data_IF_628817748134
#
_entry.id   IF_628817748134
#
_cell.length_a   1.000
_cell.length_b   1.000
_cell.length_c   1.000
_cell.angle_alpha   90.00
_cell.angle_beta   90.00
_cell.angle_gamma   90.00
#
_symmetry.space_group_name_H-M   'P 1'
#
loop_
_entity.id
_entity.type
_entity.pdbx_description
1 polymer ?
#
# COMPACT_ATOMS: atom_id res chain seq x y z
N UNK A 1 16.80 32.97 49.82
CA UNK A 1 17.05 32.60 48.51
C UNK A 1 16.04 32.32 47.79
N UNK A 2 15.19 33.83 47.44
CA UNK A 2 14.13 33.73 46.69
C UNK A 2 14.12 33.20 45.36
N UNK A 3 13.25 32.43 44.80
CA UNK A 3 14.13 32.11 43.52
C UNK A 3 13.78 33.18 42.47
N UNK A 4 14.30 33.52 41.52
CA UNK A 4 14.00 34.33 39.80
C UNK A 4 12.45 33.88 39.27
N UNK A 5 11.97 34.49 39.37
CA UNK A 5 10.59 34.45 38.48
C UNK A 5 11.06 34.84 36.90
N UNK A 6 11.72 33.70 36.20
CA UNK A 6 11.77 33.93 34.82
C UNK A 6 10.45 33.99 34.03
N UNK A 7 9.77 35.09 33.95
CA UNK A 7 8.31 34.69 33.22
C UNK A 7 8.86 35.32 31.73
N UNK A 8 7.97 34.23 30.63
CA UNK A 8 8.20 34.07 29.47
C UNK A 8 7.40 34.62 29.02
N UNK A 9 7.58 35.77 27.58
CA UNK A 9 7.48 37.23 27.15
C UNK A 9 6.05 36.90 26.64
N UNK A 10 4.86 37.16 26.16
CA UNK A 10 3.94 36.67 25.26
C UNK A 10 4.67 36.84 23.69
N UNK A 11 6.06 37.92 23.58
CA UNK A 11 6.51 38.18 22.29
C UNK A 11 7.00 36.73 21.87
N UNK A 12 7.80 36.19 22.69
CA UNK A 12 8.07 35.00 22.97
C UNK A 12 7.32 33.82 22.38
N UNK A 13 6.29 33.69 23.10
CA UNK A 13 5.57 32.94 22.41
C UNK A 13 4.65 32.93 21.16
N UNK A 14 4.43 34.40 20.90
CA UNK A 14 3.88 34.63 19.45
C UNK A 14 4.73 34.20 18.77
N UNK A 15 5.68 34.46 18.42
CA UNK A 15 7.50 34.08 17.63
C UNK A 15 6.74 32.02 17.03
N UNK A 16 6.96 31.20 18.35
CA UNK A 16 7.42 30.39 18.13
C UNK A 16 6.05 30.07 17.28
N UNK A 17 4.38 30.00 17.74
CA UNK A 17 3.28 29.52 17.24
C UNK A 17 2.94 29.79 15.93
N UNK A 18 3.75 31.11 15.85
CA UNK A 18 4.54 31.62 13.63
C UNK A 18 5.33 30.07 13.47
N UNK A 19 6.24 30.17 13.88
CA UNK A 19 7.24 29.32 13.08
C UNK A 19 6.79 27.94 13.13
N UNK A 20 5.70 27.22 14.38
CA UNK A 20 5.43 25.80 14.29
C UNK A 20 4.08 25.90 13.42
N UNK A 21 3.11 27.10 13.04
CA UNK A 21 2.65 27.01 12.03
C UNK A 21 3.19 27.08 10.62
N UNK A 22 3.99 27.67 10.22
CA UNK A 22 4.96 27.68 9.06
C UNK A 22 5.13 26.26 8.46
N UNK A 23 5.75 25.74 9.57
CA UNK A 23 6.52 24.24 9.45
C UNK A 23 5.04 23.23 9.27
N UNK A 24 3.80 23.51 10.06
CA UNK A 24 2.73 22.48 10.29
C UNK A 24 2.02 23.03 8.76
N UNK A 25 2.31 23.85 8.30
CA UNK A 25 1.68 23.88 6.99
C UNK A 25 2.21 22.95 5.46
N UNK A 26 3.23 23.23 5.37
CA UNK A 26 4.09 22.38 4.48
C UNK A 26 4.03 20.77 4.66
N UNK A 27 4.27 20.58 6.12
CA UNK A 27 4.82 18.82 6.63
C UNK A 27 3.37 18.12 6.94
N UNK A 28 2.09 18.89 7.30
CA UNK A 28 0.80 18.25 6.93
C UNK A 28 0.64 17.48 5.54
N UNK A 29 0.51 18.20 4.68
CA UNK A 29 0.11 17.53 2.81
C UNK A 29 1.26 16.75 2.49
N UNK A 30 2.84 17.35 2.89
CA UNK A 30 3.67 16.47 2.61
C UNK A 30 3.18 14.62 3.10
N UNK A 31 3.03 14.77 4.57
CA UNK A 31 2.89 13.57 5.23
C UNK A 31 1.46 13.05 4.60
N UNK A 32 0.40 13.14 4.53
CA UNK A 32 -0.59 12.85 4.13
C UNK A 32 -0.34 12.18 2.77
N UNK A 33 0.40 12.77 1.68
CA UNK A 33 0.76 11.90 0.26
C UNK A 33 1.68 10.81 0.28
N UNK A 34 2.61 10.89 1.43
CA UNK A 34 3.57 9.90 1.80
C UNK A 34 2.81 8.74 2.38
N UNK A 35 1.99 8.83 3.20
CA UNK A 35 0.97 8.04 3.54
C UNK A 35 0.11 7.14 2.45
N UNK A 36 -0.11 7.79 1.74
CA UNK A 36 -0.94 7.22 0.77
C UNK A 36 0.03 6.49 -0.24
N UNK A 37 1.38 7.00 -0.66
CA UNK A 37 2.22 6.02 -1.47
C UNK A 37 2.92 5.12 -0.61
N UNK A 38 2.62 5.22 0.71
CA UNK A 38 3.33 3.83 1.20
C UNK A 38 2.35 2.72 0.89
N UNK A 39 0.54 3.35 1.16
CA UNK A 39 -0.35 2.39 0.73
C UNK A 39 -0.13 1.36 -0.42
N UNK A 40 0.14 2.62 -1.34
CA UNK A 40 0.12 1.79 -2.60
C UNK A 40 1.32 0.87 -3.00
N UNK A 41 2.58 1.27 -2.58
CA UNK A 41 3.51 0.20 -1.92
C UNK A 41 3.50 -0.84 -1.89
N UNK A 42 2.38 -1.14 -0.57
CA UNK A 42 2.00 -2.15 0.22
C UNK A 42 1.21 -2.75 -0.79
N UNK A 43 0.15 -2.12 -1.36
CA UNK A 43 -0.53 -3.13 -2.14
C UNK A 43 0.23 -3.31 -3.86
N UNK A 44 1.19 -3.23 -3.84
CA UNK A 44 2.08 -3.35 -4.99
C UNK A 44 2.61 -4.46 -4.81
N UNK A 45 3.22 -4.14 -3.61
CA UNK A 45 4.16 -5.64 -2.74
C UNK A 45 3.25 -7.11 -2.53
N UNK A 46 2.22 -6.82 -2.24
CA UNK A 46 1.55 -7.70 -1.85
C UNK A 46 0.97 -8.63 -3.36
N UNK A 47 0.48 -7.88 -4.14
CA UNK A 47 0.31 -8.28 -5.40
C UNK A 47 1.22 -8.79 -6.19
N UNK A 48 2.45 -8.47 -5.92
CA UNK A 48 4.01 -9.26 -6.10
C UNK A 48 4.38 -10.64 -5.53
N UNK A 49 4.04 -10.63 -3.81
CA UNK A 49 4.14 -12.27 -3.38
C UNK A 49 2.61 -12.70 -3.70
N UNK A 50 1.14 -12.20 -4.40
CA UNK A 50 0.35 -13.06 -4.87
C UNK A 50 0.94 -13.79 -6.00
N UNK A 51 1.56 -13.15 -7.07
CA UNK A 51 2.26 -13.89 -8.28
C UNK A 51 3.24 -14.96 -8.00
N UNK A 52 3.87 -14.61 -6.95
CA UNK A 52 5.12 -15.73 -6.29
C UNK A 52 3.81 -16.99 -5.97
N UNK A 53 3.23 -16.78 -5.25
CA UNK A 53 2.19 -17.60 -4.29
C UNK A 53 1.21 -18.71 -5.79
N UNK A 54 1.03 -17.85 -6.64
CA UNK A 54 0.01 -18.65 -7.75
C UNK A 54 1.14 -18.99 -8.48
N UNK A 55 2.28 -18.62 -9.11
CA UNK A 55 3.35 -19.53 -9.51
C UNK A 55 3.70 -20.83 -8.68
N UNK A 56 3.96 -20.80 -7.05
CA UNK A 56 3.95 -22.35 -6.55
C UNK A 56 3.14 -22.99 -6.79
N UNK A 57 1.74 -22.67 -6.17
CA UNK A 57 0.36 -22.96 -6.83
C UNK A 57 0.26 -23.80 -7.75
N UNK A 58 0.88 -23.34 -8.97
CA UNK A 58 0.77 -23.79 -10.13
C UNK A 58 1.61 -24.72 -10.40
N UNK A 59 2.43 -25.01 -9.82
CA UNK A 59 3.65 -26.38 -9.90
C UNK A 59 2.71 -27.50 -9.15
N UNK A 60 2.18 -26.80 -7.61
CA UNK A 60 1.69 -27.72 -6.90
C UNK A 60 0.75 -28.80 -7.41
N UNK A 61 -0.34 -28.11 -8.22
CA UNK A 61 -2.08 -28.21 -8.45
C UNK A 61 -1.96 -28.42 -9.74
N UNK A 62 -0.50 -28.82 -11.03
CA UNK A 62 -0.69 -29.65 -11.84
C UNK A 62 -1.28 -28.55 -13.07
N UNK A 63 -0.52 -27.43 -13.42
CA UNK A 63 -0.93 -26.33 -14.04
C UNK A 63 -1.82 -25.68 -13.61
N UNK A 64 -2.58 -25.51 -12.86
CA UNK A 64 -3.87 -24.82 -12.43
C UNK A 64 -3.61 -23.51 -11.06
N UNK A 65 -4.04 -22.40 -11.74
CA UNK A 65 -3.88 -21.29 -11.08
C UNK A 65 -5.04 -21.40 -9.88
N UNK A 66 -4.82 -20.84 -8.83
CA UNK A 66 -5.72 -20.45 -7.49
C UNK A 66 -6.63 -19.33 -8.11
N UNK A 67 -7.60 -19.81 -8.20
CA UNK A 67 -8.92 -19.38 -7.65
C UNK A 67 -9.08 -18.19 -6.75
N UNK A 68 -8.96 -18.79 -5.64
CA UNK A 68 -8.96 -17.22 -4.34
C UNK A 68 -7.56 -17.49 -3.77
N UNK A 69 -7.34 -16.12 -3.03
CA UNK A 69 -6.29 -15.71 -1.80
C UNK A 69 -6.21 -16.80 -0.98
N UNK A 70 -7.68 -17.78 -0.61
CA UNK A 70 -7.71 -18.96 0.68
C UNK A 70 -6.76 -19.69 -0.03
N UNK A 71 -7.07 -20.05 -1.26
CA UNK A 71 -6.25 -20.93 -1.86
C UNK A 71 -4.83 -21.13 -1.58
N UNK A 72 -4.15 -20.43 -1.96
CA UNK A 72 -2.81 -20.26 -1.80
C UNK A 72 -2.32 -20.13 -0.39
N UNK A 73 -3.04 -20.45 0.79
CA UNK A 73 -2.76 -21.27 1.98
C UNK A 73 -1.64 -19.73 2.39
N UNK A 74 -0.47 -20.43 3.20
CA UNK A 74 0.16 -19.47 3.93
C UNK A 74 1.59 -18.36 2.90
N UNK A 75 1.35 -19.21 2.37
CA UNK A 75 2.30 -18.12 1.15
C UNK A 75 2.23 -17.34 0.83
N UNK A 76 0.40 -17.07 1.06
CA UNK A 76 0.31 -15.08 0.89
C UNK A 76 -0.69 -15.07 2.18
N UNK A 77 -0.15 -13.69 3.32
CA UNK A 77 -0.71 -13.56 4.16
C UNK A 77 -0.85 -11.81 4.13
N UNK A 78 -2.38 -11.11 3.84
CA UNK A 78 -2.83 -9.67 3.20
C UNK A 78 -1.87 -8.46 4.55
N UNK A 79 -1.07 -8.05 3.75
CA UNK A 79 -1.03 -6.37 4.42
C UNK A 79 -1.94 -6.52 5.39
N UNK A 80 -1.83 -5.07 6.56
CA UNK A 80 -3.09 -4.60 7.24
C UNK A 80 -3.83 -3.72 6.22
N UNK A 81 -5.25 -3.98 6.02
CA UNK A 81 -6.02 -2.91 5.16
C UNK A 81 -6.05 -3.27 4.02
N UNK A 82 -5.40 -3.79 3.14
CA UNK A 82 -5.36 -4.38 1.80
C UNK A 82 -5.87 -5.74 1.74
N UNK A 83 -7.20 -5.69 0.87
CA UNK A 83 -7.50 -6.90 0.58
C UNK A 83 -7.38 -7.24 -1.25
N UNK A 84 -7.16 -8.26 -1.38
CA UNK A 84 -7.03 -8.45 -3.18
C UNK A 84 -8.15 -9.83 -3.26
N UNK A 85 -8.27 -9.50 -4.39
CA UNK A 85 -9.66 -10.81 -5.38
C UNK A 85 -8.62 -10.79 -6.13
N UNK A 86 -8.75 -12.19 -6.59
CA UNK A 86 -8.28 -12.85 -8.00
C UNK A 86 -9.72 -13.08 -8.37
N UNK A 87 -9.41 -13.08 -10.27
CA UNK A 87 -10.29 -12.92 -10.76
C UNK A 87 -9.99 -13.59 -12.23
N UNK A 88 -11.06 -14.05 -13.52
CA UNK A 88 -10.59 -14.09 -14.66
C UNK A 88 -9.24 -15.40 -14.67
N UNK A 89 -9.38 -16.18 -13.81
CA UNK A 89 -8.45 -17.70 -13.97
C UNK A 89 -8.60 -18.19 -14.55
N UNK A 90 -7.58 -18.76 -15.39
CA UNK A 90 -7.64 -19.41 -17.13
C UNK A 90 -6.40 -20.38 -17.08
N UNK A 91 -6.46 -21.45 -18.10
CA UNK A 91 -4.94 -22.19 -17.68
C UNK A 91 -3.92 -21.53 -18.36
N UNK A 92 -4.18 -20.78 -18.86
CA UNK A 92 -2.69 -19.48 -19.43
C UNK A 92 -2.81 -18.20 -18.52
N UNK A 93 -3.38 -18.33 -17.65
CA UNK A 93 -3.16 -16.52 -16.85
C UNK A 93 -3.89 -16.88 -15.62
N UNK A 94 -4.07 -15.65 -15.55
CA UNK A 94 -4.81 -14.99 -14.32
C UNK A 94 -5.00 -13.79 -14.18
N UNK A 95 -6.08 -13.04 -12.93
CA UNK A 95 -5.52 -11.63 -12.50
C UNK A 95 -5.93 -11.35 -11.31
N UNK A 96 -5.53 -10.50 -10.56
CA UNK A 96 -6.08 -9.80 -9.33
C UNK A 96 -5.80 -8.35 -9.46
N UNK A 97 -6.72 -7.82 -8.31
CA UNK A 97 -6.73 -6.13 -8.21
C UNK A 97 -6.57 -6.45 -6.25
N UNK A 98 -5.86 -5.40 -6.05
CA UNK A 98 -5.66 -5.28 -4.58
C UNK A 98 -6.05 -3.99 -4.66
N UNK A 99 -6.83 -3.28 -3.56
CA UNK A 99 -7.36 -2.40 -2.76
C UNK A 99 -6.74 -1.81 -1.31
N UNK A 100 -7.21 -1.16 -0.60
CA UNK A 100 -6.77 -0.69 0.53
C UNK A 100 -7.33 0.48 0.88
N UNK A 101 -8.22 -0.29 2.43
CA UNK A 101 -9.21 0.84 2.69
C UNK A 101 -8.68 2.86 3.36
N UNK A 102 -8.01 2.81 3.28
CA UNK A 102 -7.35 4.19 3.18
C UNK A 102 -7.40 5.14 2.31
N UNK A 103 -6.99 4.04 1.07
CA UNK A 103 -7.13 4.93 -0.32
C UNK A 103 -8.24 4.89 -1.18
N UNK A 104 -8.55 5.53 -2.48
CA UNK A 104 -9.32 4.91 -3.18
C UNK A 104 -8.56 4.65 -4.79
N UNK A 105 -7.21 4.71 -4.44
CA UNK A 105 -6.25 3.85 -5.61
C UNK A 105 -6.03 2.82 -5.33
N UNK A 106 -6.60 1.63 -6.42
CA UNK A 106 -6.52 0.52 -6.67
C UNK A 106 -4.97 0.30 -7.93
N UNK A 107 -4.59 -1.29 -7.40
CA UNK A 107 -3.50 -1.93 -8.08
C UNK A 107 -4.15 -3.04 -9.13
N UNK A 108 -3.62 -3.44 -10.08
CA UNK A 108 -3.86 -4.22 -10.24
C UNK A 108 -2.33 -5.66 -10.83
N UNK A 109 -2.72 -6.24 -11.44
CA UNK A 109 -1.63 -7.30 -11.95
C UNK A 109 -2.25 -8.37 -13.11
N UNK A 110 -1.51 -8.68 -14.06
CA UNK A 110 -2.35 -9.69 -15.15
C UNK A 110 -1.57 -10.47 -15.84
N UNK A 111 -1.59 -11.91 -15.54
CA UNK A 111 -0.68 -12.54 -16.55
C UNK A 111 -1.41 -13.62 -17.52
N UNK A 112 -0.63 -13.49 -18.89
CA UNK A 112 -1.47 -14.44 -20.04
C UNK A 112 -1.84 -13.29 -20.94
N UNK A 113 -1.90 -11.98 -20.94
CA UNK A 113 -2.26 -10.99 -21.46
C UNK A 113 -1.50 -10.77 -22.89
N UNK A 114 -1.96 -10.26 -24.08
CA UNK A 114 -1.52 -10.27 -25.02
C UNK A 114 -1.05 -8.91 -25.34
N UNK A 115 -1.44 -7.70 -24.40
CA UNK A 115 -1.72 -6.28 -24.40
C UNK A 115 -1.12 -5.55 -23.24
N UNK A 116 -0.37 -6.06 -22.79
CA UNK A 116 0.43 -5.43 -21.66
C UNK A 116 1.65 -6.41 -20.90
N UNK A 117 3.14 -5.49 -20.44
CA UNK A 117 3.63 -6.65 -19.97
C UNK A 117 3.62 -7.43 -19.20
N UNK A 118 3.23 -8.97 -19.22
CA UNK A 118 2.36 -9.50 -18.18
C UNK A 118 3.63 -9.57 -16.70
N UNK A 119 2.74 -9.86 -15.83
CA UNK A 119 3.09 -9.68 -14.37
C UNK A 119 3.48 -7.79 -13.89
N UNK A 120 3.31 -7.06 -15.15
CA UNK A 120 3.86 -5.42 -14.30
C UNK A 120 2.21 -5.61 -13.71
N UNK A 121 2.82 -4.37 -12.33
CA UNK A 121 1.66 -4.49 -11.39
C UNK A 121 1.74 -2.60 -12.10
N UNK A 122 0.49 -2.32 -12.48
CA UNK A 122 0.14 -0.59 -12.29
C UNK A 122 -1.15 -0.76 -11.29
N UNK A 123 -0.94 0.65 -10.87
CA UNK A 123 -1.88 1.14 -10.15
C UNK A 123 -2.35 2.70 -10.24
N UNK A 124 -3.63 2.77 -10.29
CA UNK A 124 -4.81 3.73 -10.46
C UNK A 124 -5.37 4.11 -9.66
#
# INVERSE_FOLDING_TARGET
>A
MTPNRTGFTLIELLIVVVIIGILAAIAIPKFANTKEQAYITSMRSDLRTVATAQEAYYNDNGDVYATSTTSLGTTYKASAGVTIRIYSVTASGWRAFASHAATTHTCRIRFGSTISPDGAVVCQ
#
